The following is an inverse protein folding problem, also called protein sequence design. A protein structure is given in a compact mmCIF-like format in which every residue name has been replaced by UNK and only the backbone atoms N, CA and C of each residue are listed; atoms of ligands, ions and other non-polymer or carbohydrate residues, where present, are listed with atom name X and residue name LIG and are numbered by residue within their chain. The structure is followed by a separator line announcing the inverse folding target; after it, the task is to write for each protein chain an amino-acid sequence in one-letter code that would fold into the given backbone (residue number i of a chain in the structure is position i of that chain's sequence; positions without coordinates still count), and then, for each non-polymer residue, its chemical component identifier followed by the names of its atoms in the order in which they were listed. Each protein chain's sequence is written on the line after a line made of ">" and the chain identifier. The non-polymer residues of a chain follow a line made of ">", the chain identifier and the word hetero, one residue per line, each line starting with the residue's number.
data_IF_995583433610
#
_entry.id   IF_995583433610
#
_cell.length_a   1.000
_cell.length_b   1.000
_cell.length_c   1.000
_cell.angle_alpha   90.00
_cell.angle_beta   90.00
_cell.angle_gamma   90.00
#
_symmetry.space_group_name_H-M   'P 1'
#
loop_
_entity.id
_entity.type
_entity.pdbx_description
1 polymer ?
#
# COMPACT_ATOMS: atom_id res chain seq x y z
N UNK A 1 -25.32 52.74 36.69
CA UNK A 1 -25.42 51.96 35.61
C UNK A 1 -23.99 51.47 34.70
N UNK A 2 -23.85 49.97 34.62
CA UNK A 2 -23.15 49.26 33.62
C UNK A 2 -22.57 47.86 33.67
N UNK A 3 -23.25 46.86 33.61
CA UNK A 3 -23.06 45.93 33.63
C UNK A 3 -22.79 45.31 32.29
N UNK A 4 -21.94 44.50 32.29
CA UNK A 4 -20.95 43.42 31.28
C UNK A 4 -20.38 42.17 32.09
N UNK A 5 -21.05 41.53 32.47
CA UNK A 5 -20.95 40.01 30.54
C UNK A 5 -19.80 39.26 31.12
N UNK A 6 -20.57 38.18 31.60
CA UNK A 6 -20.01 36.96 31.54
C UNK A 6 -19.25 36.47 29.98
N UNK A 7 -18.45 35.72 29.68
CA UNK A 7 -18.32 34.30 28.56
C UNK A 7 -16.86 33.73 29.09
N UNK A 8 -16.59 32.85 29.61
CA UNK A 8 -17.11 31.29 28.78
C UNK A 8 -15.56 31.16 27.90
N UNK A 9 -14.32 30.71 28.49
CA UNK A 9 -13.53 30.25 27.84
C UNK A 9 -14.15 28.75 27.07
N UNK A 10 -13.98 28.77 25.30
CA UNK A 10 -14.47 27.74 25.26
C UNK A 10 -13.00 26.61 25.12
N UNK A 11 -13.63 25.39 25.44
CA UNK A 11 -13.01 24.38 25.45
C UNK A 11 -12.42 24.22 23.55
N UNK A 12 -11.22 24.50 23.05
CA UNK A 12 -11.22 23.93 21.49
C UNK A 12 -11.19 22.83 21.79
N UNK A 13 -12.24 21.87 20.84
CA UNK A 13 -11.99 20.62 20.53
C UNK A 13 -11.44 20.26 19.50
N UNK A 14 -10.32 19.81 18.95
CA UNK A 14 -9.26 19.61 17.91
C UNK A 14 -9.69 18.37 17.03
N UNK A 15 -10.72 19.65 16.04
CA UNK A 15 -10.72 18.37 15.28
C UNK A 15 -9.73 17.72 14.35
N UNK A 16 -8.97 16.79 14.95
CA UNK A 16 -7.72 15.90 13.49
C UNK A 16 -8.76 15.62 12.71
N UNK A 17 -9.65 16.39 11.44
CA UNK A 17 -9.07 15.95 10.02
C UNK A 17 -8.03 15.42 9.71
N UNK A 18 -7.32 14.47 10.15
CA UNK A 18 -6.31 13.51 9.60
C UNK A 18 -6.37 13.23 7.94
N UNK A 19 -5.55 14.56 7.73
CA UNK A 19 -5.13 13.99 6.25
C UNK A 19 -3.81 13.35 6.54
N UNK A 20 -4.02 12.00 6.65
CA UNK A 20 -2.97 11.33 6.75
C UNK A 20 -2.04 11.05 4.97
N UNK A 21 -0.71 11.62 5.55
CA UNK A 21 -0.39 12.15 4.44
C UNK A 21 0.19 10.61 3.52
N UNK A 22 0.21 10.98 2.20
CA UNK A 22 0.67 9.51 1.51
C UNK A 22 1.73 8.82 1.72
N UNK A 23 2.13 7.51 2.09
CA UNK A 23 3.37 6.67 2.17
C UNK A 23 4.77 7.22 1.35
N UNK A 24 5.49 7.46 2.09
CA UNK A 24 6.45 8.28 1.53
C UNK A 24 8.17 7.03 1.25
N UNK A 25 7.66 5.90 1.93
CA UNK A 25 9.09 4.83 2.03
C UNK A 25 8.01 3.54 1.78
N UNK A 26 9.02 2.64 1.29
CA UNK A 26 8.14 0.90 1.26
C UNK A 26 7.58 0.73 2.70
N UNK A 27 8.87 0.49 3.73
CA UNK A 27 8.46 0.78 5.01
C UNK A 27 6.79 1.27 5.48
N UNK A 28 6.45 2.57 5.36
CA UNK A 28 5.76 3.18 5.83
C UNK A 28 4.55 2.40 4.57
N UNK A 29 4.04 2.13 3.78
CA UNK A 29 3.37 1.15 2.99
C UNK A 29 2.87 0.07 3.21
N UNK A 30 3.83 -0.65 4.27
CA UNK A 30 4.42 -2.10 4.36
C UNK A 30 3.28 -1.56 6.23
N UNK A 31 3.73 -0.80 6.89
CA UNK A 31 3.44 -0.41 8.13
C UNK A 31 2.10 -0.61 8.25
N UNK A 32 1.64 0.51 7.26
CA UNK A 32 0.01 0.35 6.78
C UNK A 32 -1.14 -0.64 6.56
N UNK A 33 0.02 -1.31 6.00
CA UNK A 33 -1.29 -2.89 4.98
C UNK A 33 -1.21 -3.52 6.42
N UNK A 34 0.07 -3.40 7.55
CA UNK A 34 0.08 -4.31 8.58
C UNK A 34 -0.74 -3.98 9.70
N UNK A 35 -1.11 -2.45 9.94
CA UNK A 35 -1.72 -1.95 10.69
C UNK A 35 -3.28 -1.95 10.26
N UNK A 36 -3.67 -2.48 9.10
CA UNK A 36 -4.86 -2.87 8.48
C UNK A 36 -5.44 -4.13 8.80
N UNK A 37 -4.16 -4.87 8.48
CA UNK A 37 -3.87 -6.08 9.38
C UNK A 37 -5.12 -6.77 11.02
N UNK A 38 -5.79 -7.40 11.11
CA UNK A 38 -6.61 -8.13 12.17
C UNK A 38 -5.15 -8.44 13.53
N UNK A 39 -5.42 -7.95 14.53
CA UNK A 39 -4.54 -8.17 15.51
C UNK A 39 -4.37 -9.69 16.30
N UNK A 40 -5.62 -10.15 15.99
CA UNK A 40 -5.78 -11.14 16.31
C UNK A 40 -6.46 -12.63 15.58
N UNK A 41 -6.28 -12.52 14.41
CA UNK A 41 -6.86 -13.31 13.07
C UNK A 41 -5.49 -13.81 12.38
N UNK A 42 -6.06 -15.03 11.79
CA UNK A 42 -5.02 -15.89 10.66
C UNK A 42 -5.36 -15.75 9.56
N UNK A 43 -6.31 -14.63 9.08
CA UNK A 43 -6.83 -13.92 7.83
C UNK A 43 -7.23 -12.26 7.57
N UNK A 44 -7.14 -11.76 6.63
CA UNK A 44 -7.49 -10.43 6.70
C UNK A 44 -7.38 -9.74 5.00
N UNK A 45 -8.66 -8.79 5.13
CA UNK A 45 -8.35 -8.00 3.52
C UNK A 45 -7.84 -6.93 3.74
N UNK A 46 -7.37 -6.40 2.90
CA UNK A 46 -7.07 -5.15 2.87
C UNK A 46 -7.08 -4.50 1.55
N UNK A 47 -8.03 -2.98 1.71
CA UNK A 47 -8.44 -2.08 1.01
C UNK A 47 -7.04 -1.27 0.32
N UNK A 48 -6.26 -1.38 -1.01
CA UNK A 48 -5.07 -1.09 -1.16
C UNK A 48 -5.56 1.20 -1.18
N UNK A 49 -6.91 1.07 -1.69
CA UNK A 49 -6.88 2.82 -1.86
C UNK A 49 -7.18 3.39 -0.49
N UNK A 50 -7.54 2.80 0.53
CA UNK A 50 -7.47 2.96 2.14
C UNK A 50 -5.91 2.88 2.63
N UNK A 51 -5.19 2.19 2.10
CA UNK A 51 -3.67 2.50 2.40
C UNK A 51 -2.59 3.39 1.57
N UNK A 52 -3.00 3.40 0.26
CA UNK A 52 -2.51 4.34 -0.84
C UNK A 52 -3.75 5.36 -1.15
N UNK A 53 -4.16 6.36 -0.26
CA UNK A 53 -5.22 7.51 -0.79
C UNK A 53 -4.95 8.21 -1.65
N UNK A 54 -3.68 8.33 -2.41
CA UNK A 54 -3.69 9.31 -3.19
C UNK A 54 -4.29 9.08 -4.76
N UNK A 55 -5.47 10.09 -4.95
CA UNK A 55 -6.21 9.55 -5.95
C UNK A 55 -5.10 9.64 -7.76
N UNK A 56 -3.88 9.57 -7.78
CA UNK A 56 -3.08 9.74 -8.80
C UNK A 56 -2.88 8.87 -9.10
N UNK A 57 -3.16 7.29 -9.09
CA UNK A 57 -3.21 6.01 -9.37
C UNK A 57 -4.50 5.44 -10.25
N UNK A 58 -4.72 4.96 -11.54
CA UNK A 58 -5.35 3.86 -11.79
C UNK A 58 -5.23 2.47 -11.62
N UNK A 59 -4.60 2.23 -11.82
CA UNK A 59 -3.92 0.58 -11.52
C UNK A 59 -2.90 0.27 -10.81
N UNK A 60 -2.60 -0.97 -9.90
CA UNK A 60 -1.91 -1.33 -9.13
C UNK A 60 -1.46 -2.72 -9.54
N UNK A 61 -0.32 -2.91 -9.51
CA UNK A 61 -0.11 -4.40 -9.25
C UNK A 61 1.45 -4.85 -8.71
N UNK A 62 1.50 -5.97 -7.97
CA UNK A 62 2.87 -6.35 -7.03
C UNK A 62 4.07 -6.67 -7.99
N UNK A 63 5.26 -6.56 -7.92
CA UNK A 63 5.99 -6.99 -8.68
C UNK A 63 7.39 -7.76 -7.82
N UNK A 64 7.61 -8.97 -8.19
CA UNK A 64 7.85 -10.35 -7.35
C UNK A 64 9.09 -10.56 -7.27
N UNK A 65 10.13 -11.43 -6.52
CA UNK A 65 11.21 -12.04 -6.67
C UNK A 65 11.43 -12.34 -8.09
N UNK A 66 12.91 -11.56 -8.58
CA UNK A 66 12.93 -12.65 -9.97
C UNK A 66 12.28 -12.09 -11.30
N UNK A 67 11.42 -11.35 -11.14
CA UNK A 67 10.68 -10.68 -11.71
C UNK A 67 11.47 -9.44 -12.61
N UNK A 68 11.84 -9.48 -14.00
CA UNK A 68 12.00 -8.48 -14.35
C UNK A 68 11.10 -7.59 -14.86
N UNK A 69 11.71 -5.72 -14.68
CA UNK A 69 11.62 -5.10 -15.10
C UNK A 69 10.53 -4.92 -16.57
N UNK A 70 10.87 -5.44 -17.61
CA UNK A 70 10.41 -5.46 -18.62
C UNK A 70 8.90 -6.05 -18.72
N UNK A 71 9.22 -7.28 -18.06
CA UNK A 71 7.76 -8.15 -17.71
C UNK A 71 6.42 -7.22 -17.28
N UNK A 72 6.93 -6.95 -15.35
CA UNK A 72 6.07 -6.36 -15.39
C UNK A 72 5.36 -5.01 -15.88
N UNK A 73 6.19 -4.11 -16.83
CA UNK A 73 5.76 -3.47 -17.80
C UNK A 73 5.27 -3.55 -19.10
N UNK A 74 5.09 -4.61 -19.06
CA UNK A 74 4.10 -5.01 -20.12
C UNK A 74 2.89 -6.03 -19.43
N UNK A 75 3.03 -6.01 -18.07
CA UNK A 75 1.68 -6.42 -17.56
C UNK A 75 0.84 -4.62 -17.02
N UNK A 76 1.95 -4.08 -16.47
CA UNK A 76 1.66 -2.57 -16.49
C UNK A 76 0.89 -1.97 -18.11
N UNK A 77 1.85 -2.05 -19.25
CA UNK A 77 1.74 -1.42 -20.22
C UNK A 77 2.19 -0.16 -20.17
N UNK A 78 3.25 0.04 -19.42
CA UNK A 78 4.01 1.06 -19.20
C UNK A 78 5.49 1.30 -19.41
N UNK A 79 5.79 2.23 -19.32
CA UNK A 79 7.86 2.14 -19.81
C UNK A 79 8.80 1.58 -18.61
N UNK A 80 9.46 0.56 -19.28
CA UNK A 80 10.17 -0.39 -18.74
C UNK A 80 11.44 0.43 -17.64
N UNK A 81 11.55 2.03 -18.02
CA UNK A 81 12.49 2.77 -17.42
C UNK A 81 11.96 3.17 -15.83
N UNK A 82 10.30 2.53 -15.74
CA UNK A 82 10.03 3.47 -14.64
C UNK A 82 9.55 2.62 -13.27
N UNK A 83 9.73 1.13 -13.54
CA UNK A 83 9.26 -0.17 -12.95
C UNK A 83 10.32 -0.53 -12.19
N UNK A 84 10.46 -1.24 -11.00
CA UNK A 84 11.74 -1.93 -10.32
C UNK A 84 12.08 -3.09 -11.40
N UNK A 85 13.02 -3.09 -11.32
CA UNK A 85 13.81 -4.35 -11.28
C UNK A 85 14.36 -5.57 -10.18
N UNK A 86 13.31 -6.60 -10.08
CA UNK A 86 13.48 -7.72 -9.43
C UNK A 86 14.55 -8.77 -9.65
N UNK A 87 15.18 -9.44 -10.87
CA UNK A 87 15.77 -10.07 -11.57
C UNK A 87 16.51 -10.84 -10.66
N UNK A 88 17.49 -10.07 -10.02
CA UNK A 88 18.38 -10.19 -8.62
C UNK A 88 18.10 -10.56 -7.35
N UNK A 89 16.30 -10.04 -7.19
CA UNK A 89 16.21 -10.17 -5.92
C UNK A 89 15.57 -11.14 -5.33
N UNK A 90 15.63 -11.37 -4.52
CA UNK A 90 15.00 -12.41 -3.08
C UNK A 90 14.28 -12.22 -2.22
N UNK A 91 14.71 -11.26 -1.77
CA UNK A 91 14.67 -10.43 -0.26
C UNK A 91 13.53 -9.00 -0.28
N UNK A 92 13.27 -9.04 -1.79
CA UNK A 92 12.28 -7.72 -1.67
C UNK A 92 10.82 -7.89 -2.79
N UNK A 93 10.30 -7.44 -2.80
CA UNK A 93 9.11 -6.99 -3.40
C UNK A 93 8.91 -5.88 -4.31
N UNK A 94 7.55 -5.51 -4.92
CA UNK A 94 7.40 -3.78 -4.97
C UNK A 94 5.88 -4.09 -4.92
N UNK A 95 5.28 -2.29 -4.56
CA UNK A 95 4.11 -1.93 -5.11
C UNK A 95 4.20 -0.94 -6.03
N UNK A 96 3.94 -1.29 -7.03
CA UNK A 96 3.59 -0.27 -8.74
C UNK A 96 2.20 0.48 -8.56
N UNK A 97 2.32 1.40 -8.67
CA UNK A 97 1.17 2.25 -9.18
C UNK A 97 1.16 2.80 -10.66
N UNK A 98 0.40 2.75 -11.38
CA UNK A 98 0.26 2.95 -12.42
C UNK A 98 -0.85 4.12 -12.74
N UNK A 99 -0.85 5.05 -13.84
CA UNK A 99 -1.86 6.23 -14.47
C UNK A 99 -1.60 6.03 -15.88
N UNK A 100 -2.56 5.26 -16.78
CA UNK A 100 -2.55 5.59 -18.25
C UNK A 100 -0.96 4.91 -18.26
N UNK A 101 -0.26 4.92 -19.44
CA UNK A 101 0.98 4.45 -19.75
C UNK A 101 2.28 4.99 -18.94
N UNK A 102 1.92 5.66 -17.60
CA UNK A 102 3.15 5.83 -17.22
C UNK A 102 3.06 5.76 -15.60
N UNK A 103 4.28 4.86 -14.91
CA UNK A 103 4.39 4.55 -13.31
C UNK A 103 4.06 6.19 -12.53
N UNK A 104 2.98 6.24 -11.94
CA UNK A 104 3.18 7.24 -10.98
C UNK A 104 4.16 7.23 -9.55
N UNK A 105 4.19 5.64 -9.15
CA UNK A 105 5.19 5.54 -7.56
C UNK A 105 5.07 4.30 -7.63
N UNK A 106 6.58 3.98 -7.26
CA UNK A 106 7.00 2.52 -7.03
C UNK A 106 7.48 2.27 -5.73
N UNK A 107 7.45 1.09 -4.30
CA UNK A 107 7.65 1.56 -3.69
C UNK A 107 8.46 -0.34 -3.17
N UNK A 108 9.70 -0.41 -3.31
CA UNK A 108 10.33 -1.88 -2.62
C UNK A 108 10.48 -1.82 -1.29
N UNK A 109 9.55 -2.95 -0.72
CA UNK A 109 8.96 -3.78 0.54
C UNK A 109 10.37 -5.15 0.12
N UNK A 110 10.96 -5.07 1.59
CA UNK A 110 11.07 -6.49 2.30
C UNK A 110 10.05 -7.25 1.84
N UNK A 111 10.76 -8.30 2.90
CA UNK A 111 9.60 -10.13 2.38
C UNK A 111 9.68 -10.55 4.09
N UNK A 112 10.33 -9.79 5.19
CA UNK A 112 10.21 -10.64 6.52
C UNK A 112 8.88 -10.29 7.08
N UNK A 113 8.06 -9.06 7.00
CA UNK A 113 6.84 -9.68 8.12
C UNK A 113 5.68 -9.51 6.99
N UNK A 114 5.84 -9.42 5.60
CA UNK A 114 4.84 -9.33 4.86
C UNK A 114 5.16 -9.55 3.64
N UNK A 115 4.74 -10.68 3.10
CA UNK A 115 5.25 -11.31 1.61
C UNK A 115 3.70 -11.54 0.83
N UNK A 116 3.74 -10.21 -0.42
CA UNK A 116 2.47 -10.01 -0.88
C UNK A 116 2.64 -11.14 -2.39
N UNK A 117 3.86 -11.74 -2.22
CA UNK A 117 4.25 -12.57 -3.49
C UNK A 117 4.05 -13.95 -2.91
N UNK A 118 2.95 -14.55 -2.05
CA UNK A 118 2.73 -15.67 -1.53
C UNK A 118 2.72 -16.84 -2.90
N UNK A 119 2.83 -17.96 -1.94
CA UNK A 119 2.72 -19.43 -2.66
C UNK A 119 1.67 -19.55 -3.43
N UNK A 120 1.65 -18.95 -4.96
CA UNK A 120 0.40 -18.94 -5.50
C UNK A 120 -0.20 -17.61 -6.11
N UNK A 121 0.18 -16.97 -5.45
CA UNK A 121 0.20 -15.66 -6.02
C UNK A 121 0.65 -15.07 -7.08
N UNK A 122 -0.05 -14.92 -8.00
CA UNK A 122 0.32 -14.72 -9.84
C UNK A 122 -0.05 -13.20 -9.92
N UNK A 123 1.29 -12.53 -10.29
CA UNK A 123 1.45 -11.37 -9.89
C UNK A 123 0.11 -10.44 -11.02
N UNK A 124 -0.67 -9.53 -10.80
CA UNK A 124 -1.72 -9.16 -11.58
C UNK A 124 -2.19 -7.92 -12.03
N UNK A 125 -3.10 -7.04 -12.58
CA UNK A 125 -3.14 -5.69 -12.92
C UNK A 125 -4.60 -5.27 -11.92
N UNK A 126 -4.64 -4.93 -10.96
CA UNK A 126 -5.88 -4.33 -9.99
C UNK A 126 -6.14 -2.87 -10.29
N UNK A 127 -7.33 -2.85 -11.13
CA UNK A 127 -7.85 -0.96 -10.97
C UNK A 127 -8.16 -0.93 -9.17
N UNK A 128 -7.83 0.37 -9.13
CA UNK A 128 -8.09 0.91 -8.45
C UNK A 128 -9.30 0.46 -7.20
N UNK A 129 -10.48 -0.05 -7.64
CA UNK A 129 -11.18 0.43 -6.70
C UNK A 129 -11.76 -1.54 -6.85
N UNK A 130 -10.73 -1.75 -7.28
CA UNK A 130 -11.04 -3.46 -7.39
C UNK A 130 -9.37 -3.83 -6.19
N UNK A 131 -8.65 -2.70 -6.21
CA UNK A 131 -7.34 -3.75 -5.81
C UNK A 131 -7.38 -3.81 -3.56
N UNK A 132 -7.78 -4.66 -3.77
CA UNK A 132 -8.07 -5.60 -2.38
C UNK A 132 -7.39 -7.10 -2.29
N UNK A 133 -6.51 -7.06 -1.40
CA UNK A 133 -5.37 -7.64 -1.41
C UNK A 133 -5.63 -8.79 -0.04
N UNK A 134 -6.06 -9.96 0.09
CA UNK A 134 -6.71 -11.32 0.82
C UNK A 134 -5.04 -11.77 1.60
N UNK A 135 -5.17 -11.65 2.47
CA UNK A 135 -3.79 -12.40 3.33
C UNK A 135 -3.64 -13.12 4.39
N UNK A 136 -3.06 -13.98 4.89
CA UNK A 136 -3.39 -15.26 5.70
C UNK A 136 -1.94 -15.13 6.37
N UNK A 137 -1.58 -15.16 7.81
CA UNK A 137 -0.84 -15.61 8.41
C UNK A 137 -0.20 -16.75 8.61
N UNK A 138 1.48 -17.01 8.06
CA UNK A 138 1.85 -18.25 8.38
C UNK A 138 2.45 -18.37 9.64
N UNK A 139 3.25 -19.90 9.52
CA UNK A 139 3.47 -20.63 10.92
C UNK A 139 4.60 -19.33 11.45
N UNK A 140 5.15 -18.85 10.94
CA UNK A 140 6.30 -17.82 11.23
C UNK A 140 5.52 -16.64 11.83
N UNK A 141 3.90 -16.06 11.59
CA UNK A 141 3.96 -15.05 11.99
C UNK A 141 3.78 -13.87 10.87
N UNK A 142 4.45 -14.37 9.79
CA UNK A 142 4.30 -13.60 9.15
C UNK A 142 3.14 -13.06 7.80
N UNK A 143 2.52 -12.24 7.74
CA UNK A 143 1.39 -11.97 6.61
C UNK A 143 1.85 -12.20 5.41
N UNK A 144 0.85 -13.30 4.37
CA UNK A 144 1.48 -13.58 3.03
C UNK A 144 0.21 -13.39 2.39
N UNK A 145 0.03 -12.70 0.93
CA UNK A 145 -1.09 -12.48 0.68
C UNK A 145 -0.80 -13.84 -0.36
N UNK A 146 -2.72 -14.26 -0.61
CA UNK A 146 -3.21 -15.13 -1.41
C UNK A 146 -3.79 -14.68 -2.53
#
# INVERSE_FOLDING_TARGET
>A
MKRIAVCGLAVLAAALTACSPAPSSGADVEARILDALPEDGDSGEVRMVDILPDARWDRLTIGCPYEEAWEMSERLQAWSGSVPDLAQRDDAQAIVLARGDAVERAWLLDREELDLCGPGAEPEVLARDEAVLSFTQDADGRWVAD
#
